data_IF_284461439465
#
_entry.id   IF_284461439465
#
_cell.length_a   1.000
_cell.length_b   1.000
_cell.length_c   1.000
_cell.angle_alpha   90.00
_cell.angle_beta   90.00
_cell.angle_gamma   90.00
#
_symmetry.space_group_name_H-M   'P 1'
#
loop_
_entity.id
_entity.type
_entity.pdbx_description
1 polymer ?
#
# COMPACT_ATOMS: atom_id res chain seq x y z
N UNK A 1 6.93 34.30 11.05
CA UNK A 1 7.26 33.01 10.94
C UNK A 1 7.78 32.27 12.29
N UNK A 2 6.74 31.66 12.64
CA UNK A 2 6.84 30.57 13.72
C UNK A 2 7.36 29.51 13.24
N UNK A 3 8.79 29.46 14.08
CA UNK A 3 9.96 28.42 13.88
C UNK A 3 9.01 26.82 13.89
N UNK A 4 9.79 25.83 13.08
CA UNK A 4 8.77 24.93 12.64
C UNK A 4 9.82 24.19 13.99
N UNK A 5 8.38 22.98 14.84
CA UNK A 5 8.90 22.43 15.51
C UNK A 5 9.78 21.65 15.24
N UNK A 6 11.39 21.77 15.69
CA UNK A 6 11.89 20.23 15.75
C UNK A 6 11.52 18.95 16.31
N UNK A 7 11.43 18.16 15.17
CA UNK A 7 11.30 16.67 15.54
C UNK A 7 12.16 16.47 16.30
N UNK A 8 11.51 16.03 18.03
CA UNK A 8 12.59 15.46 18.66
C UNK A 8 13.11 13.49 18.25
N UNK A 9 14.48 13.68 18.47
CA UNK A 9 15.18 12.41 18.14
C UNK A 9 13.97 11.48 18.66
N UNK A 10 13.43 10.56 17.86
CA UNK A 10 13.12 9.09 18.19
C UNK A 10 13.38 8.10 18.18
N UNK A 11 13.92 7.48 19.37
CA UNK A 11 14.20 6.05 19.21
C UNK A 11 14.12 5.38 18.72
N UNK A 12 14.93 4.30 18.06
CA UNK A 12 14.10 3.14 16.81
C UNK A 12 12.94 2.25 17.84
N UNK A 13 12.89 2.29 18.91
CA UNK A 13 11.68 1.44 19.73
C UNK A 13 10.67 2.08 19.36
N UNK A 14 10.57 3.62 19.89
CA UNK A 14 9.19 4.02 19.39
C UNK A 14 8.54 4.97 17.73
N UNK A 15 9.72 4.81 17.20
CA UNK A 15 9.72 4.58 15.79
C UNK A 15 8.60 3.40 14.83
N UNK A 16 9.33 2.25 15.59
CA UNK A 16 9.26 0.88 15.06
C UNK A 16 7.40 0.91 16.13
N UNK A 17 7.42 1.03 17.21
CA UNK A 17 6.05 1.08 17.53
C UNK A 17 5.01 2.01 16.84
N UNK A 18 5.39 3.16 16.32
CA UNK A 18 4.44 4.23 15.58
C UNK A 18 3.94 3.77 14.63
N UNK A 19 5.09 2.88 13.47
CA UNK A 19 4.86 2.52 11.90
C UNK A 19 5.10 1.28 11.68
N UNK A 20 4.94 0.32 12.58
CA UNK A 20 4.95 -1.17 12.26
C UNK A 20 3.61 -1.47 13.34
N UNK A 21 3.97 -1.75 15.05
CA UNK A 21 2.97 -2.14 15.88
C UNK A 21 1.88 -1.64 15.51
N UNK A 22 1.83 -0.38 15.93
CA UNK A 22 0.21 0.58 15.73
C UNK A 22 -0.50 -0.06 14.37
N UNK A 23 0.24 0.35 13.35
CA UNK A 23 -0.58 -0.48 11.96
C UNK A 23 -1.23 -1.86 12.39
N UNK A 24 0.15 -2.84 12.57
CA UNK A 24 -0.52 -4.18 12.25
C UNK A 24 -1.39 -4.19 14.03
N UNK A 25 -1.91 -3.60 14.66
CA UNK A 25 -2.44 -3.90 16.04
C UNK A 25 -3.92 -3.30 15.63
N UNK A 26 -3.98 -2.57 14.72
CA UNK A 26 -5.26 -1.48 13.57
C UNK A 26 -5.78 -2.84 13.00
N UNK A 27 -4.33 -2.73 11.70
CA UNK A 27 -5.07 -3.83 10.86
C UNK A 27 -5.19 -5.10 10.67
N UNK A 28 -4.48 -5.97 11.52
CA UNK A 28 -4.92 -7.42 11.85
C UNK A 28 -6.20 -7.99 12.48
N UNK A 29 -6.72 -7.09 13.78
CA UNK A 29 -8.18 -7.31 14.04
C UNK A 29 -8.77 -6.75 12.92
N UNK A 30 -9.43 -5.52 12.29
CA UNK A 30 -9.74 -5.44 11.16
C UNK A 30 -9.98 -6.54 10.02
N UNK A 31 -9.11 -6.71 9.80
CA UNK A 31 -8.79 -7.71 8.42
C UNK A 31 -9.38 -9.30 8.98
N UNK A 32 -8.99 -9.87 10.66
CA UNK A 32 -9.67 -11.07 10.55
C UNK A 32 -11.12 -10.89 10.76
N UNK A 33 -11.59 -9.41 11.37
CA UNK A 33 -13.05 -9.27 11.53
C UNK A 33 -13.86 -9.37 10.00
N UNK A 34 -13.31 -8.80 9.06
CA UNK A 34 -13.69 -8.76 7.39
C UNK A 34 -13.93 -10.72 6.88
N UNK A 35 -12.83 -11.22 7.73
CA UNK A 35 -12.31 -12.37 7.05
C UNK A 35 -13.36 -13.44 7.83
N UNK A 36 -14.11 -13.62 9.14
CA UNK A 36 -14.56 -14.16 10.26
C UNK A 36 -16.57 -13.83 9.51
N UNK A 37 -16.89 -12.19 8.54
CA UNK A 37 -18.13 -12.04 9.08
C UNK A 37 -18.40 -11.79 7.16
N UNK A 38 -19.92 -11.45 7.14
CA UNK A 38 -20.01 -11.09 6.21
C UNK A 38 -19.52 -9.80 5.33
N UNK A 39 -19.37 -8.45 5.86
CA UNK A 39 -18.89 -7.41 5.08
C UNK A 39 -18.95 -7.37 4.12
N UNK A 40 -17.79 -8.64 3.55
CA UNK A 40 -16.70 -8.39 2.16
C UNK A 40 -17.87 -8.92 1.24
N UNK A 41 -18.90 -9.49 1.83
CA UNK A 41 -19.94 -10.25 0.68
C UNK A 41 -20.92 -8.90 0.52
N UNK A 42 -21.75 -8.32 1.75
CA UNK A 42 -22.13 -7.33 1.71
C UNK A 42 -21.88 -6.45 1.24
N UNK A 43 -20.25 -5.46 1.21
CA UNK A 43 -20.25 -4.57 0.04
C UNK A 43 -20.07 -4.96 -0.71
N UNK A 44 -19.54 -5.96 -1.91
CA UNK A 44 -20.12 -6.24 -2.97
C UNK A 44 -21.43 -6.23 -3.43
N UNK A 45 -22.35 -7.02 -2.60
CA UNK A 45 -23.69 -6.87 -3.24
C UNK A 45 -24.38 -5.56 -3.58
N UNK A 46 -23.88 -4.75 -2.73
CA UNK A 46 -24.07 -3.10 -2.84
C UNK A 46 -23.83 -2.91 -4.78
N UNK A 47 -23.17 -3.58 -5.62
CA UNK A 47 -22.63 -3.27 -6.72
C UNK A 47 -23.25 -4.48 -7.52
N UNK A 48 -23.86 -5.83 -7.41
CA UNK A 48 -24.19 -6.56 -7.79
C UNK A 48 -25.69 -6.70 -8.21
N UNK A 49 -26.03 -6.89 -9.17
CA UNK A 49 -27.55 -6.69 -10.24
C UNK A 49 -27.85 -8.52 -9.91
N UNK A 50 -28.91 -8.59 -9.09
CA UNK A 50 -29.56 -9.67 -9.01
C UNK A 50 -30.53 -9.98 -10.03
N UNK A 51 -30.84 -8.88 -10.55
CA UNK A 51 -31.92 -9.60 -11.42
C UNK A 51 -31.28 -10.04 -13.09
N UNK A 52 -30.10 -9.49 -13.21
CA UNK A 52 -29.32 -9.38 -14.40
C UNK A 52 -28.12 -10.82 -14.20
N UNK A 53 -27.74 -10.96 -12.82
CA UNK A 53 -27.04 -12.07 -12.07
C UNK A 53 -25.32 -11.81 -12.55
N UNK A 54 -24.89 -10.72 -12.45
CA UNK A 54 -23.97 -9.92 -12.87
C UNK A 54 -23.43 -8.05 -11.87
N UNK A 55 -22.38 -7.96 -12.24
CA UNK A 55 -21.61 -6.61 -12.02
C UNK A 55 -21.68 -5.52 -12.91
N UNK A 56 -22.71 -4.68 -13.21
CA UNK A 56 -22.83 -3.51 -14.65
C UNK A 56 -21.43 -3.01 -14.83
N UNK A 57 -21.09 -2.46 -13.52
CA UNK A 57 -19.82 -1.56 -14.36
C UNK A 57 -18.68 -2.78 -14.62
N UNK A 58 -18.70 -3.96 -14.71
CA UNK A 58 -17.80 -5.01 -15.04
C UNK A 58 -17.70 -4.67 -16.85
N UNK A 59 -18.86 -4.77 -17.08
CA UNK A 59 -19.16 -4.52 -18.64
C UNK A 59 -18.99 -3.11 -19.20
N UNK A 60 -18.75 -1.97 -18.80
CA UNK A 60 -19.04 -0.77 -18.92
C UNK A 60 -17.46 -0.01 -19.31
N UNK A 61 -17.34 -0.21 -20.44
CA UNK A 61 -15.73 0.16 -21.37
C UNK A 61 -15.26 1.49 -20.63
N UNK A 62 -16.22 2.60 -20.50
CA UNK A 62 -15.42 3.66 -20.30
C UNK A 62 -15.01 3.43 -18.86
N UNK A 63 -15.74 2.76 -17.98
CA UNK A 63 -15.77 2.84 -16.10
C UNK A 63 -14.43 1.90 -16.48
N UNK A 64 -13.91 0.71 -17.37
CA UNK A 64 -13.17 0.15 -17.14
C UNK A 64 -11.68 1.44 -17.58
N UNK A 65 -11.56 2.12 -18.64
CA UNK A 65 -10.86 2.50 -19.43
C UNK A 65 -10.20 3.42 -18.09
N UNK A 66 -10.78 4.11 -17.36
CA UNK A 66 -11.06 5.38 -16.56
C UNK A 66 -10.37 4.27 -15.36
N UNK A 67 -11.13 3.17 -15.01
CA UNK A 67 -10.10 3.60 -13.40
C UNK A 67 -9.20 2.34 -13.78
N UNK A 68 -8.88 1.22 -14.68
CA UNK A 68 -7.70 0.71 -14.80
C UNK A 68 -6.68 1.28 -15.30
N UNK A 69 -6.87 1.80 -16.78
CA UNK A 69 -5.99 2.25 -17.19
C UNK A 69 -5.04 3.59 -16.59
N UNK A 70 -6.27 4.59 -16.93
CA UNK A 70 -5.91 5.67 -16.56
C UNK A 70 -5.10 6.06 -15.00
N UNK A 71 -5.89 5.10 -14.09
CA UNK A 71 -4.92 5.22 -12.64
C UNK A 71 -3.89 4.72 -12.52
N UNK A 72 -3.26 3.22 -13.55
CA UNK A 72 -2.05 2.52 -13.51
C UNK A 72 -1.11 3.93 -14.06
N UNK A 73 -1.50 4.68 -15.23
CA UNK A 73 -0.16 5.43 -15.93
C UNK A 73 0.12 6.71 -15.44
N UNK A 74 -0.76 7.12 -14.12
CA UNK A 74 -0.31 7.90 -13.36
C UNK A 74 0.63 7.50 -12.79
N UNK A 75 0.50 6.47 -12.07
CA UNK A 75 0.96 5.23 -11.05
C UNK A 75 2.79 5.67 -11.65
N UNK A 76 2.48 5.17 -12.84
CA UNK A 76 3.58 4.60 -13.57
C UNK A 76 5.06 5.74 -13.90
N UNK A 77 3.87 6.74 -14.29
CA UNK A 77 4.49 8.32 -14.58
C UNK A 77 5.40 8.64 -13.34
N UNK A 78 4.30 8.62 -12.38
CA UNK A 78 5.17 9.51 -10.88
C UNK A 78 6.41 8.21 -10.80
N UNK A 79 6.32 7.09 -11.07
CA UNK A 79 7.71 6.05 -10.79
C UNK A 79 8.29 6.52 -11.27
N UNK A 80 8.23 6.76 -13.40
CA UNK A 80 9.67 6.97 -13.57
C UNK A 80 10.13 8.55 -13.81
N UNK A 81 9.19 9.59 -13.31
CA UNK A 81 9.63 10.45 -13.16
C UNK A 81 10.45 10.64 -12.18
N UNK A 82 10.40 9.65 -10.51
CA UNK A 82 11.37 9.32 -9.66
C UNK A 82 12.52 8.99 -10.18
N UNK A 83 12.52 8.16 -10.77
CA UNK A 83 13.50 7.08 -11.06
C UNK A 83 14.32 7.74 -11.84
N UNK A 84 14.11 9.13 -12.73
CA UNK A 84 14.49 9.66 -13.92
C UNK A 84 15.25 10.82 -12.91
N UNK A 85 14.88 11.46 -11.99
CA UNK A 85 15.10 12.19 -11.00
C UNK A 85 16.51 11.54 -10.14
N UNK A 86 16.17 10.26 -10.04
CA UNK A 86 17.54 9.71 -9.15
C UNK A 86 18.53 9.36 -10.48
N UNK A 87 18.56 8.98 -11.55
CA UNK A 87 19.31 8.80 -12.44
C UNK A 87 19.98 10.32 -12.52
N UNK A 88 19.04 11.03 -12.93
CA UNK A 88 19.47 12.67 -12.79
C UNK A 88 20.64 13.10 -12.27
N UNK A 89 19.94 12.58 -11.13
CA UNK A 89 20.85 13.15 -9.52
C UNK A 89 22.33 13.00 -9.41
N UNK A 90 22.99 12.08 -10.10
CA UNK A 90 24.40 11.55 -10.80
C UNK A 90 25.10 12.98 -11.22
N UNK A 91 24.40 13.45 -12.21
CA UNK A 91 24.72 13.99 -13.23
C UNK A 91 24.47 15.95 -12.85
N UNK A 92 23.29 15.75 -12.39
CA UNK A 92 22.56 17.72 -11.52
C UNK A 92 23.13 17.69 -9.96
N UNK A 93 23.91 18.28 -9.66
CA UNK A 93 24.69 18.65 -8.23
C UNK A 93 23.53 19.01 -7.49
N UNK A 94 22.21 20.37 -7.93
CA UNK A 94 21.02 20.28 -7.34
C UNK A 94 19.95 18.97 -6.56
N UNK A 95 20.29 17.40 -7.22
CA UNK A 95 19.47 16.58 -6.78
C UNK A 95 20.25 15.57 -5.85
N UNK A 96 21.52 15.98 -5.83
CA UNK A 96 22.42 15.42 -4.80
C UNK A 96 22.14 15.23 -3.72
N UNK A 97 21.73 16.45 -3.12
CA UNK A 97 21.20 16.42 -1.56
C UNK A 97 20.04 15.46 -1.27
N UNK A 98 19.29 14.96 -2.20
CA UNK A 98 17.96 13.98 -2.06
C UNK A 98 18.04 12.54 -2.95
N UNK A 99 19.14 12.60 -3.16
CA UNK A 99 19.84 11.35 -3.94
C UNK A 99 18.90 10.11 -3.60
N UNK A 100 19.08 10.16 -2.52
CA UNK A 100 18.78 8.96 -1.28
C UNK A 100 17.60 8.30 -0.96
N UNK A 101 16.88 9.60 -1.13
CA UNK A 101 15.33 9.39 -1.07
C UNK A 101 14.52 9.43 -2.19
N UNK A 102 15.23 9.35 -3.60
CA UNK A 102 14.92 9.32 -4.83
C UNK A 102 15.13 7.89 -5.29
N UNK A 103 16.04 7.07 -4.76
CA UNK A 103 16.50 5.54 -4.82
C UNK A 103 15.29 4.84 -3.76
N UNK A 104 15.15 5.44 -2.86
CA UNK A 104 13.99 4.98 -2.20
C UNK A 104 12.95 4.86 -2.53
N UNK A 105 12.38 6.30 -2.99
CA UNK A 105 10.79 5.91 -3.94
C UNK A 105 11.10 5.38 -4.83
N UNK A 106 11.80 5.75 -5.37
CA UNK A 106 11.82 4.55 -6.77
C UNK A 106 11.99 3.02 -6.20
N UNK A 107 12.56 2.79 -5.78
CA UNK A 107 12.72 1.29 -4.83
C UNK A 107 11.25 0.95 -4.28
N UNK A 108 10.66 1.62 -3.61
CA UNK A 108 9.46 1.22 -2.54
C UNK A 108 8.33 1.26 -3.88
N UNK A 109 8.09 2.11 -4.68
CA UNK A 109 7.29 2.28 -5.94
C UNK A 109 7.41 0.85 -6.92
N UNK A 110 8.07 0.86 -6.51
CA UNK A 110 8.16 -0.67 -7.80
C UNK A 110 7.96 -1.81 -6.90
N UNK A 111 8.82 -2.14 -5.07
CA UNK A 111 8.27 -3.32 -4.55
C UNK A 111 7.24 -3.63 -3.77
N UNK A 112 6.60 -2.27 -3.83
CA UNK A 112 5.42 -2.70 -2.99
C UNK A 112 4.20 -3.34 -3.92
N UNK A 113 4.07 -2.85 -5.11
CA UNK A 113 3.13 -3.37 -5.91
C UNK A 113 3.45 -5.32 -6.39
N UNK A 114 5.21 -5.09 -6.60
CA UNK A 114 5.66 -6.28 -7.20
C UNK A 114 5.18 -7.39 -6.01
N UNK A 115 5.57 -6.74 -4.46
CA UNK A 115 5.24 -8.03 -3.41
C UNK A 115 3.54 -8.63 -3.64
N UNK A 116 2.91 -7.60 -3.73
CA UNK A 116 1.30 -7.87 -3.71
C UNK A 116 1.42 -8.79 -5.28
N UNK A 117 2.00 -8.65 -6.70
CA UNK A 117 1.84 -9.23 -7.69
C UNK A 117 2.23 -10.54 -7.16
N UNK A 118 3.75 -10.74 -6.35
CA UNK A 118 3.88 -12.50 -6.15
C UNK A 118 2.79 -13.21 -5.94
N UNK A 119 2.64 -12.16 -4.19
CA UNK A 119 1.50 -12.95 -3.71
C UNK A 119 0.06 -13.40 -4.05
N UNK A 120 -0.21 -12.48 -4.81
CA UNK A 120 -1.45 -12.90 -5.90
C UNK A 120 -1.15 -13.85 -6.88
N UNK A 121 -0.09 -14.07 -7.38
CA UNK A 121 0.37 -15.17 -8.08
C UNK A 121 0.12 -16.32 -7.67
N UNK A 122 0.74 -17.03 -6.55
CA UNK A 122 0.22 -17.58 -5.59
C UNK A 122 -1.10 -18.09 -4.53
N UNK A 123 -2.01 -16.99 -5.41
CA UNK A 123 -3.62 -17.29 -4.18
C UNK A 123 -4.36 -17.78 -4.81
N UNK A 124 -5.07 -19.12 -4.77
CA UNK A 124 -6.10 -19.56 -4.64
C UNK A 124 -7.69 -19.17 -4.81
N UNK A 125 -7.57 -17.83 -4.47
CA UNK A 125 -8.75 -17.25 -4.08
C UNK A 125 -9.58 -16.53 -5.35
N UNK A 126 -10.28 -16.85 -5.43
CA UNK A 126 -11.40 -16.05 -6.40
C UNK A 126 -12.06 -15.22 -6.77
N UNK A 127 -12.36 -14.53 -7.52
CA UNK A 127 -12.87 -13.09 -7.68
C UNK A 127 -14.27 -13.28 -7.50
N UNK A 128 -14.85 -11.85 -6.39
CA UNK A 128 -16.42 -12.21 -6.40
C UNK A 128 -17.01 -12.76 -7.30
N UNK A 129 -17.27 -12.07 -8.94
CA UNK A 129 -17.21 -12.00 -9.97
C UNK A 129 -17.35 -14.01 -10.17
N UNK A 130 -16.62 -14.82 -10.12
CA UNK A 130 -16.33 -15.78 -10.59
C UNK A 130 -16.90 -16.59 -8.94
N UNK A 131 -17.45 -16.06 -8.08
CA UNK A 131 -17.96 -16.91 -7.02
C UNK A 131 -19.80 -17.76 -7.64
N UNK A 132 -19.93 -18.82 -6.46
CA UNK A 132 -21.60 -18.81 -7.55
C UNK A 132 -22.58 -18.38 -6.62
N UNK A 133 -22.60 -17.11 -5.70
CA UNK A 133 -23.38 -16.58 -5.39
C UNK A 133 -23.12 -15.33 -6.09
N UNK A 134 -22.52 -14.78 -7.03
CA UNK A 134 -22.97 -13.55 -7.84
C UNK A 134 -22.58 -14.72 -9.33
N UNK A 135 -23.31 -15.46 -9.87
CA UNK A 135 -23.57 -16.07 -10.94
C UNK A 135 -21.93 -16.58 -11.44
N UNK A 136 -20.94 -16.83 -10.84
CA UNK A 136 -19.91 -17.52 -11.43
C UNK A 136 -19.99 -19.08 -10.63
N UNK A 137 -19.17 -19.93 -10.85
CA UNK A 137 -19.09 -21.46 -10.56
C UNK A 137 -17.78 -22.14 -9.55
N UNK A 138 -17.45 -20.77 -9.23
CA UNK A 138 -16.23 -20.54 -7.97
C UNK A 138 -16.66 -21.28 -6.57
N UNK A 139 -16.35 -21.69 -5.57
CA UNK A 139 -17.18 -21.83 -4.42
C UNK A 139 -15.97 -20.48 -3.81
N UNK A 140 -16.59 -19.76 -2.71
CA UNK A 140 -15.63 -19.12 -1.70
C UNK A 140 -14.96 -20.26 -0.95
N UNK A 141 -13.47 -19.26 -0.90
CA UNK A 141 -12.07 -20.01 0.23
C UNK A 141 -11.66 -18.94 0.85
N UNK A 142 -12.23 -18.88 2.41
CA UNK A 142 -11.60 -17.91 3.02
C UNK A 142 -9.76 -18.19 3.01
N UNK A 143 -9.42 -17.33 3.92
CA UNK A 143 -8.24 -16.88 4.03
C UNK A 143 -7.41 -18.08 5.26
N UNK A 144 -8.13 -18.82 5.26
CA UNK A 144 -7.70 -20.03 6.40
C UNK A 144 -8.04 -21.45 5.63
N UNK A 145 -8.65 -21.69 4.57
CA UNK A 145 -9.41 -22.63 4.03
C UNK A 145 -8.41 -23.32 3.48
N UNK A 146 -8.49 -24.16 2.77
CA UNK A 146 -7.44 -25.51 1.86
C UNK A 146 -8.19 -25.14 0.73
N UNK A 147 -7.84 -24.65 -0.67
CA UNK A 147 -8.44 -24.81 -2.37
C UNK A 147 -9.36 -26.04 -1.86
N UNK A 148 -10.50 -26.20 -2.06
CA UNK A 148 -11.17 -27.82 -2.81
C UNK A 148 -10.74 -28.07 -3.90
N UNK A 149 -10.87 -29.65 -4.05
CA UNK A 149 -10.62 -30.01 -5.57
C UNK A 149 -11.60 -29.56 -6.48
N UNK A 150 -10.58 -29.07 -7.42
CA UNK A 150 -11.15 -28.51 -8.65
C UNK A 150 -10.26 -27.16 -9.38
N UNK A 151 -10.73 -27.28 -10.68
CA UNK A 151 -9.79 -26.20 -11.60
C UNK A 151 -10.53 -24.86 -11.41
N UNK A 152 -10.62 -24.18 -10.17
CA UNK A 152 -11.42 -22.71 -9.98
C UNK A 152 -10.28 -21.36 -10.31
N UNK A 153 -10.97 -20.54 -11.11
CA UNK A 153 -10.45 -19.33 -11.21
C UNK A 153 -9.52 -18.80 -9.70
N UNK A 154 -8.47 -18.36 -9.89
CA UNK A 154 -7.71 -17.86 -8.85
C UNK A 154 -7.15 -16.69 -8.83
N UNK A 155 -5.74 -16.54 -7.96
CA UNK A 155 -4.87 -15.48 -8.04
C UNK A 155 -5.84 -13.91 -8.27
N UNK A 156 -6.50 -14.19 -6.96
CA UNK A 156 -7.54 -12.18 -7.09
C UNK A 156 -7.06 -12.03 -5.62
N UNK A 157 -6.09 -12.67 -4.73
CA UNK A 157 -5.86 -11.96 -3.83
C UNK A 157 -4.69 -11.46 -3.44
N UNK A 158 -3.68 -10.94 -2.80
CA UNK A 158 -4.74 -9.19 -2.65
C UNK A 158 -4.57 -8.83 -3.65
N UNK A 159 -5.28 -7.03 -3.29
CA UNK A 159 -5.52 -6.28 -5.26
C UNK A 159 -4.40 -5.96 -5.58
N UNK A 160 -4.13 -6.04 -7.07
CA UNK A 160 -3.37 -5.52 -7.55
C UNK A 160 -3.44 -4.03 -8.03
N UNK A 161 -4.56 -3.58 -8.02
CA UNK A 161 -4.86 -2.45 -8.26
C UNK A 161 -4.87 -1.16 -6.97
N UNK A 162 -5.37 -1.70 -5.88
CA UNK A 162 -5.47 -1.13 -4.99
C UNK A 162 -4.04 -0.51 -4.77
N UNK A 163 -2.72 -1.92 -4.66
CA UNK A 163 -1.24 -1.79 -4.57
C UNK A 163 -0.57 -0.34 -5.32
N UNK A 164 -1.74 -0.52 -6.55
CA UNK A 164 -0.44 0.62 -7.44
C UNK A 164 -1.03 1.93 -6.26
N UNK A 165 -2.04 2.75 -5.60
CA UNK A 165 -2.15 3.70 -4.94
C UNK A 165 -1.55 3.34 -3.73
N UNK A 166 -1.71 2.21 -3.13
CA UNK A 166 -0.95 2.16 -1.63
C UNK A 166 0.28 2.65 -1.87
N UNK A 167 0.90 1.88 -3.05
CA UNK A 167 2.59 2.18 -2.54
C UNK A 167 2.95 3.55 -2.94
N UNK A 168 2.11 5.06 -2.82
CA UNK A 168 2.04 6.04 -2.46
C UNK A 168 2.50 6.43 -1.15
N UNK A 169 2.45 5.38 -0.11
CA UNK A 169 2.89 5.56 1.25
C UNK A 169 4.52 5.69 1.37
N UNK A 170 4.82 5.38 0.24
CA UNK A 170 6.31 5.88 -0.36
C UNK A 170 6.99 7.20 -0.09
N UNK A 171 5.60 8.17 -0.24
CA UNK A 171 5.79 9.47 0.12
C UNK A 171 5.94 9.95 1.35
N UNK A 172 4.86 9.42 2.30
CA UNK A 172 5.00 9.22 3.85
C UNK A 172 6.22 9.45 4.27
N UNK A 173 7.54 8.10 3.84
CA UNK A 173 8.53 7.71 4.45
C UNK A 173 9.51 9.19 4.35
N UNK A 174 9.72 9.16 2.53
CA UNK A 174 9.96 10.08 1.75
C UNK A 174 9.93 11.44 3.05
N UNK A 175 8.59 12.01 3.16
CA UNK A 175 8.67 13.07 4.03
C UNK A 175 9.13 13.25 5.47
N UNK A 176 9.05 12.63 5.88
CA UNK A 176 10.07 11.66 7.10
C UNK A 176 11.52 12.07 6.81
N UNK A 177 12.00 11.53 6.38
CA UNK A 177 13.50 11.48 5.71
C UNK A 177 13.95 13.02 5.26
N UNK A 178 13.09 13.88 4.96
CA UNK A 178 13.25 15.16 4.53
C UNK A 178 12.54 16.36 5.43
N UNK A 179 12.02 15.54 6.57
CA UNK A 179 11.85 16.22 7.62
C UNK A 179 10.38 17.53 7.28
N UNK A 180 9.68 16.88 5.98
CA UNK A 180 8.31 17.49 5.55
C UNK A 180 6.88 17.74 6.26
N UNK A 181 6.61 18.06 6.59
CA UNK A 181 5.50 16.81 7.42
C UNK A 181 4.13 17.11 6.36
N UNK A 182 4.22 18.34 5.99
CA UNK A 182 3.35 18.00 4.59
C UNK A 182 3.48 17.40 3.92
N UNK A 183 4.47 16.77 3.12
CA UNK A 183 4.56 15.54 2.01
C UNK A 183 4.33 14.19 2.83
N UNK A 184 4.65 14.29 3.95
CA UNK A 184 4.31 13.01 5.23
C UNK A 184 2.75 12.79 5.16
N UNK A 185 2.15 13.58 5.49
CA UNK A 185 0.36 14.17 5.60
C UNK A 185 -0.28 13.25 4.08
N UNK A 186 0.45 13.98 3.46
CA UNK A 186 0.04 14.47 1.54
C UNK A 186 0.84 12.97 1.50
N UNK A 187 1.27 12.15 1.35
CA UNK A 187 1.68 10.88 1.05
C UNK A 187 0.47 9.87 1.97
N UNK A 188 0.52 9.66 2.87
CA UNK A 188 -0.12 9.12 3.88
C UNK A 188 -1.32 9.09 3.48
N UNK A 189 -2.52 10.45 3.50
CA UNK A 189 -3.75 10.44 2.76
C UNK A 189 -3.68 9.75 1.86
N UNK A 190 -2.63 10.89 0.61
CA UNK A 190 -2.72 10.45 -0.74
C UNK A 190 -2.80 9.09 -1.29
N UNK A 191 -1.92 8.31 -0.84
CA UNK A 191 -1.48 6.56 -0.81
C UNK A 191 -3.06 6.02 -0.13
N UNK A 192 -3.44 6.58 0.89
CA UNK A 192 -4.24 5.70 1.07
C UNK A 192 -6.19 5.82 0.69
N UNK A 193 -6.33 7.40 -0.16
CA UNK A 193 -7.16 7.77 -0.81
C UNK A 193 -7.08 6.85 -2.13
N UNK A 194 -6.00 6.92 -2.64
CA UNK A 194 -5.39 6.25 -3.90
C UNK A 194 -5.94 4.88 -3.89
N UNK A 195 -5.11 4.12 -3.04
CA UNK A 195 -5.46 2.88 -2.37
C UNK A 195 -7.06 2.55 -2.93
N UNK A 196 -7.63 3.24 -1.65
CA UNK A 196 -9.00 2.75 -1.42
C UNK A 196 -9.87 3.41 -2.99
N UNK A 197 -9.70 4.78 -3.63
CA UNK A 197 -10.34 4.81 -4.72
C UNK A 197 -10.26 3.61 -6.07
N UNK A 198 -8.79 3.18 -6.21
CA UNK A 198 -8.59 2.36 -6.93
C UNK A 198 -9.20 0.82 -6.71
N UNK A 199 -9.53 0.39 -5.25
CA UNK A 199 -9.64 -0.62 -4.70
C UNK A 199 -11.04 -0.66 -4.89
N UNK A 200 -11.67 0.46 -4.89
CA UNK A 200 -13.47 0.68 -4.07
C UNK A 200 -14.00 -0.20 -6.01
N UNK A 201 -13.19 1.22 -7.42
CA UNK A 201 -13.92 0.63 -8.19
C UNK A 201 -13.55 -0.42 -8.86
N UNK A 202 -12.58 -1.24 -8.59
CA UNK A 202 -12.92 -2.86 -8.50
C UNK A 202 -14.07 -3.82 -7.76
N UNK A 203 -13.74 -3.41 -6.72
CA UNK A 203 -15.12 -3.62 -5.83
C UNK A 203 -16.17 -4.02 -6.74
N UNK A 204 -16.52 -2.33 -7.12
CA UNK A 204 -17.57 -2.25 -7.92
C UNK A 204 -17.92 -2.40 -9.27
N UNK A 205 -16.75 -3.35 -9.90
CA UNK A 205 -16.80 -4.66 -10.92
C UNK A 205 -17.08 -5.84 -10.62
N UNK A 206 -16.73 -6.49 -9.55
CA UNK A 206 -17.15 -7.45 -8.45
C UNK A 206 -15.57 -8.33 -8.64
N UNK A 207 -14.06 -7.35 -8.96
CA UNK A 207 -13.22 -7.70 -8.84
C UNK A 207 -12.49 -8.11 -8.01
N UNK A 208 -12.57 -7.58 -6.39
CA UNK A 208 -11.96 -7.42 -5.33
C UNK A 208 -12.88 -7.05 -4.34
N UNK A 209 -12.84 -7.98 -3.18
CA UNK A 209 -13.12 -7.57 -1.56
C UNK A 209 -12.65 -6.30 -1.34
N UNK A 210 -13.33 -6.51 0.01
CA UNK A 210 -12.83 -5.45 0.35
C UNK A 210 -11.73 -5.32 1.29
N UNK A 211 -11.57 -6.57 1.87
CA UNK A 211 -10.41 -7.60 2.73
C UNK A 211 -9.19 -7.45 1.50
N UNK A 212 -9.65 -7.43 0.58
CA UNK A 212 -8.72 -7.73 -0.80
C UNK A 212 -7.67 -6.45 -0.47
N UNK A 213 -8.43 -5.29 -0.91
CA UNK A 213 -7.77 -3.64 -0.96
C UNK A 213 -7.00 -3.61 0.30
N UNK A 214 -7.64 -3.97 1.60
CA UNK A 214 -6.90 -3.59 2.88
C UNK A 214 -5.83 -4.37 3.14
N UNK A 215 -6.00 -5.62 2.54
CA UNK A 215 -4.38 -6.32 2.90
C UNK A 215 -3.37 -5.80 1.93
N UNK A 216 -3.38 -5.26 0.35
CA UNK A 216 -2.79 -4.85 -0.28
C UNK A 216 -2.46 -3.40 0.60
N UNK A 217 -3.23 -2.55 1.02
CA UNK A 217 -2.63 -1.42 1.60
C UNK A 217 -1.66 -1.99 2.72
N UNK A 218 -1.88 -2.98 3.73
CA UNK A 218 -0.97 -3.67 5.22
C UNK A 218 0.23 -4.09 3.94
N UNK A 219 0.30 -4.76 3.13
CA UNK A 219 1.36 -5.18 2.46
C UNK A 219 2.49 -3.93 2.27
N UNK A 220 1.56 -2.95 0.99
CA UNK A 220 2.31 -1.97 0.59
C UNK A 220 3.19 -1.48 1.75
N UNK A 221 2.38 -0.94 3.01
CA UNK A 221 2.88 0.01 4.12
C UNK A 221 4.10 -0.89 4.65
N UNK A 222 3.88 -2.45 5.03
CA UNK A 222 4.80 -3.06 5.47
C UNK A 222 6.12 -3.37 4.44
N UNK A 223 6.20 -3.21 2.94
CA UNK A 223 7.19 -3.38 2.35
C UNK A 223 7.80 -2.44 2.20
N UNK A 224 7.33 -0.68 2.37
CA UNK A 224 8.11 0.34 1.95
C UNK A 224 8.32 0.30 3.47
N UNK A 225 7.65 0.74 4.38
CA UNK A 225 8.98 0.58 5.61
C UNK A 225 9.83 -0.37 6.23
N UNK A 226 9.90 -1.65 5.24
CA UNK A 226 11.17 -2.28 5.61
C UNK A 226 12.24 -1.73 4.93
N UNK A 227 11.54 -1.07 3.60
CA UNK A 227 12.86 -0.88 2.83
C UNK A 227 13.30 1.05 3.38
N UNK A 228 12.10 1.73 4.11
CA UNK A 228 12.65 3.07 4.86
C UNK A 228 13.72 2.40 5.76
N UNK A 229 13.42 1.66 6.40
CA UNK A 229 14.09 0.94 7.65
C UNK A 229 15.53 0.35 7.47
N UNK A 230 15.83 -0.09 6.24
CA UNK A 230 16.99 -0.62 5.44
C UNK A 230 17.94 0.35 5.35
N UNK A 231 17.23 1.74 4.50
CA UNK A 231 18.15 2.51 3.87
C UNK A 231 18.01 3.90 4.75
N UNK A 232 17.43 4.29 5.64
CA UNK A 232 17.52 5.19 6.31
C UNK A 232 17.96 5.17 7.83
N UNK A 233 17.69 3.89 8.39
CA UNK A 233 18.42 3.42 10.14
C UNK A 233 17.79 4.24 10.82
N UNK A 234 16.47 4.26 10.76
CA UNK A 234 16.09 5.76 12.24
C UNK A 234 16.45 5.67 13.37
N UNK A 235 17.82 5.40 13.79
CA UNK A 235 18.41 4.83 14.78
C UNK A 235 19.60 6.05 15.69
N UNK A 236 19.93 6.64 14.47
CA UNK A 236 21.44 8.04 14.85
C UNK A 236 20.28 8.95 15.80
N UNK A 237 20.08 8.56 17.12
CA UNK A 237 20.10 9.95 17.87
C UNK A 237 21.22 10.33 17.81
N UNK A 238 21.52 11.47 17.72
CA UNK A 238 22.95 12.52 17.81
C UNK A 238 23.97 11.71 18.85
N UNK A 239 25.24 11.21 18.52
CA UNK A 239 26.32 10.61 19.33
C UNK A 239 25.81 11.36 20.88
N UNK A 240 26.20 10.43 21.46
CA UNK A 240 25.99 11.01 23.14
C UNK A 240 27.72 12.06 23.03
N UNK A 241 26.96 13.34 23.73
CA UNK A 241 27.89 14.14 24.04
C UNK A 241 29.12 13.90 24.61
N UNK A 242 30.55 13.94 24.67
CA UNK A 242 31.62 13.25 25.33
C UNK A 242 30.96 13.68 27.03
N UNK A 243 31.28 12.50 27.53
CA UNK A 243 31.53 12.47 28.90
C UNK A 243 32.15 14.33 29.19
N UNK A 244 31.93 15.36 30.05
CA UNK A 244 32.76 16.24 30.33
C UNK A 244 33.73 15.50 31.48
N UNK A 245 35.11 15.42 31.24
CA UNK A 245 35.76 15.03 32.15
C UNK A 245 35.58 15.98 33.37
N UNK A 246 35.19 15.42 34.20
CA UNK A 246 35.23 16.02 35.31
C UNK A 246 36.92 16.08 35.63
N UNK A 247 37.45 17.18 35.86
CA UNK A 247 38.83 17.68 36.64
C UNK A 247 38.85 16.58 38.43
N UNK A 248 39.50 15.99 38.46
CA UNK A 248 39.73 16.03 39.93
C UNK A 248 39.97 16.98 40.74
N UNK A 249 39.19 18.20 41.67
CA UNK A 249 39.35 19.13 42.36
C UNK A 249 40.26 18.17 43.86
#
# INVERSE_FOLDING_TARGET
MTPAAALTPTTRATFLRKHLWIPLAVALPLLFLLEVTNVDRVVSGWFFDAATGRFPLRYNATFEIVTHHWAKYVVVLIAGVVIGAWLMSFFLPMLRPVRRVLFFLGLALALAPGVVSVLKSQSHRSCPYDLVEYGGNAPHISLFEAAPPGDYPGRCFPSGHASAGFCLFAFYFAGLALRRRWMAMAGLWGGFAAGMLFGLARIAQGAHFLSHNLWSGLVCWLVVLAIYVVIFRPEAGPPAAPKANRAPG
#
